data_IF_048450818820
#
_entry.id   IF_048450818820
#
_cell.length_a   1.000
_cell.length_b   1.000
_cell.length_c   1.000
_cell.angle_alpha   90.00
_cell.angle_beta   90.00
_cell.angle_gamma   90.00
#
_symmetry.space_group_name_H-M   'P 1'
#
loop_
_entity.id
_entity.type
_entity.pdbx_description
1 polymer ?
#
# COMPACT_ATOMS: atom_id res chain seq x y z
N UNK A 1 -82.48 0.76 23.88
CA UNK A 1 -81.06 0.39 23.88
C UNK A 1 -80.14 0.73 22.43
N UNK A 2 -79.84 1.35 22.28
CA UNK A 2 -78.40 2.06 21.92
C UNK A 2 -77.90 1.01 20.51
N UNK A 3 -78.16 1.42 19.20
CA UNK A 3 -77.71 0.71 18.15
C UNK A 3 -76.26 2.24 17.61
N UNK A 4 -76.06 3.05 18.53
CA UNK A 4 -75.06 4.24 18.50
C UNK A 4 -73.89 3.58 19.31
N UNK A 5 -73.82 2.39 20.75
CA UNK A 5 -72.97 1.74 21.11
C UNK A 5 -72.69 0.67 20.61
N UNK A 6 -73.22 0.33 19.65
CA UNK A 6 -72.63 -1.03 18.58
C UNK A 6 -71.71 -0.73 17.60
N UNK A 7 -71.70 0.49 17.02
CA UNK A 7 -70.88 1.09 16.21
C UNK A 7 -69.63 1.34 16.63
N UNK A 8 -69.60 2.30 17.85
CA UNK A 8 -68.39 2.65 19.10
C UNK A 8 -67.71 1.41 19.24
N UNK A 9 -68.45 -0.08 19.61
CA UNK A 9 -67.01 -1.45 20.12
C UNK A 9 -66.80 -1.58 18.83
N UNK A 10 -67.14 -1.42 17.45
CA UNK A 10 -66.70 -2.14 16.19
C UNK A 10 -65.58 -0.97 15.65
N UNK A 11 -65.71 0.16 16.00
CA UNK A 11 -64.30 0.78 15.76
C UNK A 11 -63.02 0.76 16.74
N UNK A 12 -63.67 0.31 17.49
CA UNK A 12 -62.63 0.27 19.01
C UNK A 12 -62.19 -0.76 18.58
N UNK A 13 -62.72 -1.93 18.29
CA UNK A 13 -61.72 -3.53 17.80
C UNK A 13 -61.17 -3.09 16.17
N UNK A 14 -61.38 -2.70 15.36
CA UNK A 14 -60.75 -2.11 14.20
C UNK A 14 -59.62 -1.40 14.79
N UNK A 15 -59.95 -0.80 15.30
CA UNK A 15 -58.53 0.65 15.66
C UNK A 15 -57.28 -0.21 16.47
N UNK A 16 -57.59 -1.24 17.40
CA UNK A 16 -56.71 -2.00 18.32
C UNK A 16 -56.66 -3.55 16.93
N UNK A 17 -57.24 -3.88 16.23
CA UNK A 17 -56.33 -4.68 15.31
C UNK A 17 -55.54 -4.38 14.07
N UNK A 18 -55.93 -2.82 14.11
CA UNK A 18 -54.93 -2.36 13.12
C UNK A 18 -53.35 -1.86 14.04
N UNK A 19 -53.71 -1.54 14.76
CA UNK A 19 -52.12 -1.09 16.15
C UNK A 19 -51.80 -2.53 16.29
N UNK A 20 -52.35 -3.68 16.32
CA UNK A 20 -51.75 -4.84 16.73
C UNK A 20 -51.13 -5.08 15.76
N UNK A 21 -51.62 -5.32 14.28
CA UNK A 21 -51.37 -6.05 13.15
C UNK A 21 -49.84 -4.62 12.73
N UNK A 22 -49.94 -3.42 12.90
CA UNK A 22 -48.60 -2.41 13.09
C UNK A 22 -47.30 -2.93 13.83
N UNK A 23 -47.52 -3.45 15.00
CA UNK A 23 -46.91 -3.46 16.21
C UNK A 23 -46.03 -5.09 15.80
N UNK A 24 -47.22 -6.12 15.36
CA UNK A 24 -46.62 -7.49 14.80
C UNK A 24 -45.84 -7.13 13.72
N UNK A 25 -46.25 -6.40 13.16
CA UNK A 25 -45.57 -5.94 11.34
C UNK A 25 -43.80 -5.12 11.69
N UNK A 26 -43.85 -4.16 12.92
CA UNK A 26 -43.17 -3.52 13.15
C UNK A 26 -42.05 -4.48 14.24
N UNK A 27 -42.62 -5.40 14.87
CA UNK A 27 -41.77 -6.50 15.57
C UNK A 27 -41.44 -7.89 14.77
N UNK A 28 -41.67 -8.20 14.07
CA UNK A 28 -41.14 -9.00 12.80
C UNK A 28 -40.39 -8.08 12.04
N UNK A 29 -40.23 -7.02 11.48
CA UNK A 29 -39.35 -6.24 10.93
C UNK A 29 -38.05 -6.55 12.00
N UNK A 30 -38.07 -6.04 12.91
CA UNK A 30 -36.84 -6.18 13.82
C UNK A 30 -36.53 -7.70 14.09
N UNK A 31 -37.07 -8.21 14.06
CA UNK A 31 -36.82 -9.84 14.41
C UNK A 31 -35.88 -10.52 13.31
N UNK A 32 -36.64 -10.03 12.44
CA UNK A 32 -36.06 -10.43 11.08
C UNK A 32 -35.12 -9.68 10.53
N UNK A 33 -34.51 -8.60 11.11
CA UNK A 33 -33.51 -7.82 11.38
C UNK A 33 -32.40 -7.89 11.93
N UNK A 34 -31.89 -9.42 12.36
CA UNK A 34 -31.00 -9.54 13.06
C UNK A 34 -29.68 -8.75 12.67
N UNK A 35 -29.12 -8.16 13.42
CA UNK A 35 -27.84 -7.50 12.86
C UNK A 35 -26.79 -8.41 12.29
N UNK A 36 -26.52 -8.51 11.29
CA UNK A 36 -25.48 -9.45 10.69
C UNK A 36 -24.12 -9.85 11.29
N UNK A 37 -23.37 -10.63 11.31
CA UNK A 37 -21.96 -10.28 12.02
C UNK A 37 -21.24 -9.75 11.22
N UNK A 38 -21.74 -9.22 9.93
CA UNK A 38 -20.67 -8.16 8.88
C UNK A 38 -21.44 -7.28 9.00
N UNK A 39 -22.43 -6.84 9.27
CA UNK A 39 -22.93 -5.64 9.83
C UNK A 39 -22.46 -5.22 11.35
N UNK A 40 -22.47 -5.83 12.14
CA UNK A 40 -21.14 -5.57 13.28
C UNK A 40 -20.39 -5.11 13.26
N UNK A 41 -19.29 -5.88 12.58
CA UNK A 41 -18.27 -5.71 12.31
C UNK A 41 -17.44 -4.36 11.30
N UNK A 42 -18.79 -4.31 10.46
CA UNK A 42 -18.66 -2.65 9.79
C UNK A 42 -19.02 -1.61 10.73
N UNK A 43 -19.94 -1.49 11.51
CA UNK A 43 -20.31 -0.93 12.72
C UNK A 43 -19.41 -0.23 13.32
N UNK A 44 -18.13 -1.44 13.85
CA UNK A 44 -17.89 -1.14 14.55
C UNK A 44 -16.11 -0.78 14.22
N UNK A 45 -16.00 -0.98 12.47
CA UNK A 45 -14.71 -0.90 11.96
C UNK A 45 -15.14 0.91 11.50
N UNK A 46 -16.39 1.30 11.63
CA UNK A 46 -16.55 2.84 11.14
C UNK A 46 -17.38 3.56 12.45
N UNK A 47 -17.41 3.06 13.84
CA UNK A 47 -17.77 3.90 14.71
C UNK A 47 -17.46 5.12 14.69
N UNK A 48 -17.98 6.43 15.51
CA UNK A 48 -17.87 7.63 15.43
C UNK A 48 -17.11 8.20 16.60
N UNK A 49 -16.93 7.24 17.34
CA UNK A 49 -16.15 7.26 18.60
C UNK A 49 -14.19 6.69 17.85
N UNK A 50 -14.31 6.56 16.73
CA UNK A 50 -12.88 6.63 16.31
C UNK A 50 -12.74 7.31 15.86
N UNK A 51 -10.91 8.24 15.90
CA UNK A 51 -10.44 9.11 15.17
C UNK A 51 -10.18 8.92 14.10
N UNK A 52 -9.28 7.84 13.80
CA UNK A 52 -8.85 7.60 12.49
C UNK A 52 -9.13 5.97 12.27
N UNK A 53 -8.68 5.45 11.00
CA UNK A 53 -9.32 4.19 10.57
C UNK A 53 -8.37 2.92 11.78
N UNK A 54 -9.30 1.99 11.55
CA UNK A 54 -8.81 0.85 12.62
C UNK A 54 -7.96 -0.20 11.15
N UNK A 55 -7.41 -0.16 10.98
CA UNK A 55 -6.85 -0.96 10.03
C UNK A 55 -6.61 -2.51 10.20
N UNK A 56 -6.28 -2.75 11.57
CA UNK A 56 -6.39 -3.69 11.49
C UNK A 56 -7.96 -4.59 11.42
N UNK A 57 -9.39 -3.80 12.13
CA UNK A 57 -9.94 -4.33 11.56
C UNK A 57 -10.81 -4.57 10.14
N UNK A 58 -10.07 -3.13 9.17
CA UNK A 58 -10.24 -3.45 8.36
C UNK A 58 -9.65 -4.51 7.08
N UNK A 59 -8.34 -4.88 7.42
CA UNK A 59 -7.94 -6.07 6.91
C UNK A 59 -8.32 -7.40 7.83
N UNK A 60 -8.72 -7.47 8.86
CA UNK A 60 -9.79 -8.88 9.43
C UNK A 60 -10.99 -8.44 8.21
N UNK A 61 -11.73 -7.57 7.81
CA UNK A 61 -12.93 -7.75 7.26
C UNK A 61 -12.32 -8.30 5.89
N UNK A 62 -11.69 -7.67 4.97
CA UNK A 62 -10.91 -8.36 4.04
C UNK A 62 -10.22 -9.91 3.91
N UNK A 63 -10.05 -9.96 5.19
CA UNK A 63 -9.27 -11.76 5.13
C UNK A 63 -10.64 -12.48 5.24
N UNK A 64 -11.72 -12.09 6.05
CA UNK A 64 -13.08 -12.93 5.65
C UNK A 64 -14.02 -12.72 4.81
N UNK A 65 -13.73 -11.73 4.00
CA UNK A 65 -14.40 -11.66 2.82
C UNK A 65 -13.45 -12.37 1.88
N UNK A 66 -12.45 -12.64 1.84
CA UNK A 66 -11.38 -13.90 0.96
C UNK A 66 -11.14 -15.30 1.61
N UNK A 67 -11.69 -15.58 2.73
CA UNK A 67 -11.93 -16.65 3.09
C UNK A 67 -13.30 -17.19 3.07
N UNK A 68 -14.30 -16.58 2.04
CA UNK A 68 -15.54 -16.80 2.50
C UNK A 68 -16.45 -16.69 3.63
N UNK A 69 -15.91 -16.32 4.79
CA UNK A 69 -16.27 -16.66 6.27
C UNK A 69 -17.95 -15.24 5.85
N UNK A 70 -17.01 -14.59 5.29
CA UNK A 70 -18.43 -12.95 5.04
C UNK A 70 -18.62 -12.88 3.15
N UNK A 71 -20.15 -12.58 3.64
CA UNK A 71 -20.42 -12.30 2.04
C UNK A 71 -20.26 -10.94 1.73
N UNK A 72 -19.43 -11.07 0.42
CA UNK A 72 -18.85 -9.32 0.15
C UNK A 72 -19.76 -8.80 -0.32
N UNK A 73 -21.23 -8.90 -0.47
CA UNK A 73 -22.36 -8.11 -0.78
C UNK A 73 -23.05 -8.01 0.55
N UNK A 74 -22.78 -8.55 1.23
CA UNK A 74 -23.36 -8.09 2.84
C UNK A 74 -22.45 -6.87 3.63
N UNK A 75 -21.23 -7.28 3.38
CA UNK A 75 -20.12 -6.10 3.44
C UNK A 75 -20.33 -5.05 3.11
N UNK A 76 -20.24 -5.09 1.16
CA UNK A 76 -20.92 -3.84 0.39
C UNK A 76 -22.20 -3.09 1.14
N UNK A 77 -22.91 -3.69 1.61
CA UNK A 77 -24.32 -3.40 1.73
C UNK A 77 -23.99 -2.39 3.26
N UNK A 78 -23.52 -2.92 3.97
CA UNK A 78 -23.49 -2.68 4.90
C UNK A 78 -22.51 -1.37 5.29
N UNK A 79 -21.48 -1.48 4.22
CA UNK A 79 -20.72 -0.27 3.96
C UNK A 79 -21.44 1.00 3.69
N UNK A 80 -22.26 0.76 2.37
CA UNK A 80 -23.39 1.87 1.51
C UNK A 80 -24.14 2.36 2.68
N UNK A 81 -25.01 1.63 3.67
CA UNK A 81 -25.27 1.95 4.76
C UNK A 81 -24.77 3.19 5.99
N UNK A 82 -23.46 2.97 5.98
CA UNK A 82 -23.07 4.22 6.62
C UNK A 82 -22.47 5.24 5.83
N UNK A 83 -22.05 5.01 4.28
CA UNK A 83 -22.38 6.43 3.66
C UNK A 83 -23.30 7.17 3.28
N UNK A 84 -24.62 6.01 3.55
CA UNK A 84 -25.67 7.28 3.77
C UNK A 84 -26.06 7.46 4.85
N UNK A 85 -25.50 7.49 5.88
CA UNK A 85 -25.51 7.97 7.44
C UNK A 85 -25.26 9.06 7.41
N UNK A 86 -25.63 10.21 8.59
CA UNK A 86 -25.56 11.69 8.80
C UNK A 86 -24.57 11.79 9.69
N UNK A 87 -23.62 10.77 9.73
CA UNK A 87 -22.56 10.76 10.74
C UNK A 87 -21.40 11.03 10.09
N UNK A 88 -20.35 12.45 10.07
CA UNK A 88 -19.68 12.11 9.16
C UNK A 88 -18.29 11.60 9.76
N UNK A 89 -17.73 11.09 10.48
CA UNK A 89 -16.90 10.43 10.93
C UNK A 89 -17.01 9.16 10.53
N UNK A 90 -18.74 8.17 10.55
CA UNK A 90 -18.74 6.92 10.08
C UNK A 90 -18.99 6.64 8.22
N UNK A 91 -19.05 8.17 7.96
CA UNK A 91 -18.83 8.10 6.46
C UNK A 91 -17.47 8.16 6.14
N UNK A 92 -16.64 9.23 6.29
CA UNK A 92 -15.37 8.91 6.19
C UNK A 92 -14.90 8.13 6.32
N UNK A 93 -14.56 7.14 7.59
CA UNK A 93 -14.15 5.28 8.01
C UNK A 93 -15.15 4.70 7.07
N UNK A 94 -16.31 4.68 6.10
CA UNK A 94 -16.56 3.63 5.73
C UNK A 94 -16.50 4.11 4.17
N UNK A 95 -15.99 4.82 3.72
CA UNK A 95 -15.31 5.29 2.46
C UNK A 95 -13.69 4.91 2.62
N UNK A 96 -12.75 4.46 3.62
CA UNK A 96 -11.70 3.70 4.02
C UNK A 96 -11.84 2.38 3.98
N UNK A 97 -12.90 1.97 4.93
CA UNK A 97 -12.98 0.84 4.73
C UNK A 97 -13.46 0.23 3.10
N UNK A 98 -14.65 1.07 2.46
CA UNK A 98 -14.71 0.39 0.85
C UNK A 98 -13.36 0.26 0.07
N UNK A 99 -12.51 1.17 0.46
CA UNK A 99 -11.16 0.85 -0.35
C UNK A 99 -10.72 -0.06 -0.26
N UNK A 100 -10.49 -0.15 1.47
CA UNK A 100 -9.27 -1.46 1.45
C UNK A 100 -9.82 -2.46 0.92
N UNK A 101 -11.53 -2.91 0.89
CA UNK A 101 -12.08 -3.85 0.45
C UNK A 101 -11.83 -3.86 -0.95
N UNK A 102 -12.13 -3.33 -1.87
CA UNK A 102 -11.81 -2.90 -2.98
C UNK A 102 -10.98 -3.33 -3.82
N UNK A 103 -9.37 -2.78 -3.03
CA UNK A 103 -8.16 -3.04 -3.37
C UNK A 103 -8.05 -4.56 -2.62
N UNK A 104 -8.43 -5.49 -1.89
CA UNK A 104 -8.05 -6.58 -1.01
C UNK A 104 -8.70 -7.63 -1.84
N UNK A 105 -9.93 -7.53 -2.11
CA UNK A 105 -10.72 -8.56 -2.62
C UNK A 105 -11.38 -8.36 -3.83
N UNK A 106 -10.75 -9.60 -4.40
CA UNK A 106 -11.25 -9.91 -6.06
C UNK A 106 -12.97 -9.29 -6.41
N UNK A 107 -13.42 -9.40 -5.35
CA UNK A 107 -15.26 -9.95 -5.86
C UNK A 107 -15.59 -8.96 -5.50
N UNK A 108 -14.96 -7.60 -4.92
CA UNK A 108 -15.71 -6.43 -4.40
C UNK A 108 -16.23 -5.55 -5.59
N UNK A 109 -15.44 -5.51 -6.12
CA UNK A 109 -16.04 -4.40 -7.45
C UNK A 109 -17.04 -4.73 -7.96
N UNK A 110 -17.38 -5.78 -8.17
CA UNK A 110 -18.42 -5.95 -8.95
C UNK A 110 -19.64 -5.97 -7.59
N UNK A 111 -19.59 -6.64 -6.33
CA UNK A 111 -20.90 -5.75 -5.74
C UNK A 111 -20.79 -4.45 -4.96
N UNK A 112 -19.85 -3.49 -5.22
CA UNK A 112 -20.06 -2.45 -5.24
C UNK A 112 -20.54 -1.80 -6.51
N UNK A 113 -20.44 -2.21 -7.69
CA UNK A 113 -21.02 -2.18 -8.96
C UNK A 113 -22.88 -2.78 -8.72
N UNK A 114 -23.08 -4.20 -8.12
CA UNK A 114 -24.39 -4.73 -7.95
C UNK A 114 -25.20 -4.13 -6.97
N UNK A 115 -24.44 -3.54 -5.88
CA UNK A 115 -24.93 -3.09 -4.64
C UNK A 115 -25.19 -1.30 -5.09
N UNK A 116 -25.10 -0.87 -5.93
CA UNK A 116 -25.15 0.20 -6.47
C UNK A 116 -24.21 1.66 -5.53
N UNK A 117 -23.19 1.26 -5.21
CA UNK A 117 -22.40 2.34 -4.07
C UNK A 117 -22.14 3.68 -4.88
N UNK A 118 -21.91 3.44 -6.06
CA UNK A 118 -21.34 4.23 -6.78
C UNK A 118 -23.01 5.91 -6.99
N UNK A 119 -24.34 5.30 -6.79
CA UNK A 119 -25.19 5.79 -7.02
C UNK A 119 -25.34 7.00 -5.60
N UNK A 120 -25.28 6.33 -4.40
CA UNK A 120 -25.49 6.84 -2.91
C UNK A 120 -23.82 8.01 -3.05
N UNK A 121 -22.84 7.62 -3.19
CA UNK A 121 -21.14 8.27 -3.41
C UNK A 121 -21.87 9.80 -4.37
N UNK A 122 -22.24 9.61 -5.24
CA UNK A 122 -22.87 11.01 -6.49
C UNK A 122 -23.79 11.47 -5.61
N UNK A 123 -24.67 10.63 -4.82
CA UNK A 123 -25.66 11.73 -3.69
C UNK A 123 -24.55 12.36 -3.01
N UNK A 124 -23.81 11.63 -2.42
CA UNK A 124 -22.92 11.99 -1.10
C UNK A 124 -22.63 13.56 -1.74
N UNK A 125 -21.91 13.44 -2.91
CA UNK A 125 -21.23 14.43 -3.61
C UNK A 125 -21.92 15.81 -3.90
N UNK A 126 -23.14 15.06 -4.35
CA UNK A 126 -23.99 16.56 -4.73
C UNK A 126 -25.07 17.19 -3.44
N UNK A 127 -24.58 16.29 -2.72
CA UNK A 127 -25.31 17.17 -0.96
C UNK A 127 -24.50 17.98 -0.47
N UNK A 128 -24.64 19.28 -0.15
CA UNK A 128 -24.24 20.46 0.44
C UNK A 128 -24.31 20.44 1.59
N UNK A 129 -25.09 19.64 2.32
CA UNK A 129 -24.81 19.75 4.33
C UNK A 129 -23.56 18.03 4.18
N UNK A 130 -23.31 17.10 3.51
CA UNK A 130 -22.56 16.47 3.48
C UNK A 130 -20.89 16.78 3.78
N UNK A 131 -20.18 16.76 4.82
CA UNK A 131 -18.78 17.25 5.01
C UNK A 131 -17.99 17.38 3.68
N UNK A 132 -17.44 18.76 3.46
CA UNK A 132 -16.20 18.60 2.54
C UNK A 132 -15.19 17.79 2.04
N UNK A 133 -14.31 17.37 3.30
CA UNK A 133 -13.84 16.73 3.04
C UNK A 133 -14.15 14.50 2.68
N UNK A 134 -15.40 14.41 3.35
CA UNK A 134 -16.18 13.02 2.99
C UNK A 134 -16.23 12.92 1.20
N UNK A 135 -16.89 14.51 1.41
CA UNK A 135 -17.40 15.00 -0.51
C UNK A 135 -16.18 14.84 -1.91
N UNK A 136 -14.57 15.25 -0.89
CA UNK A 136 -13.81 15.03 -2.10
C UNK A 136 -12.89 13.82 -2.23
N UNK A 137 -13.39 12.94 -1.11
CA UNK A 137 -12.46 11.92 -0.68
C UNK A 137 -13.89 11.02 -1.60
N UNK A 138 -14.72 10.95 -1.28
CA UNK A 138 -16.07 10.19 -2.28
C UNK A 138 -15.81 10.65 -3.59
N UNK A 139 -15.66 11.09 -4.48
CA UNK A 139 -15.28 12.17 -5.58
C UNK A 139 -13.56 11.56 -6.53
N UNK A 140 -12.74 11.43 -5.77
CA UNK A 140 -11.27 11.03 -5.73
C UNK A 140 -11.17 9.67 -6.21
N UNK A 141 -11.92 8.91 -5.34
CA UNK A 141 -12.71 7.05 -5.47
C UNK A 141 -12.95 7.09 -6.77
N UNK A 142 -14.42 8.03 -7.56
CA UNK A 142 -14.76 7.64 -8.32
C UNK A 142 -13.82 7.42 -9.44
N UNK A 143 -12.93 8.87 -9.17
CA UNK A 143 -12.02 9.19 -10.52
C UNK A 143 -11.09 8.29 -10.65
N UNK A 144 -10.40 7.84 -9.24
CA UNK A 144 -9.40 6.85 -9.71
C UNK A 144 -9.84 5.18 -10.25
N UNK A 145 -11.28 4.76 -9.84
CA UNK A 145 -12.25 3.40 -10.28
C UNK A 145 -12.19 3.80 -11.85
N UNK A 146 -13.02 5.08 -12.05
CA UNK A 146 -13.32 5.66 -13.12
C UNK A 146 -12.17 5.59 -14.43
N UNK A 147 -10.78 6.02 -14.29
CA UNK A 147 -9.21 5.84 -14.93
C UNK A 147 -8.84 4.57 -14.69
N UNK A 148 -9.39 3.46 -14.18
CA UNK A 148 -8.87 2.43 -13.67
C UNK A 148 -9.07 1.60 -15.13
N UNK A 149 -7.69 1.12 -15.86
CA UNK A 149 -8.34 0.23 -17.28
C UNK A 149 -8.56 -1.31 -16.56
N UNK A 150 -8.20 -1.37 -15.16
CA UNK A 150 -8.32 -2.85 -14.70
C UNK A 150 -9.73 -3.06 -14.18
N UNK A 151 -10.51 -2.19 -14.64
CA UNK A 151 -12.01 -2.37 -14.01
C UNK A 151 -12.96 -1.94 -15.67
N UNK A 152 -12.35 -1.81 -16.93
CA UNK A 152 -12.75 -1.58 -17.81
C UNK A 152 -14.16 -2.78 -18.16
N UNK A 153 -14.19 -4.14 -17.15
CA UNK A 153 -15.04 -5.27 -17.34
C UNK A 153 -16.19 -4.52 -16.62
N UNK A 154 -16.67 -3.66 -15.25
CA UNK A 154 -17.48 -2.95 -15.21
C UNK A 154 -17.11 -1.24 -15.36
N UNK A 155 -18.22 -1.16 -16.71
CA UNK A 155 -18.42 -0.07 -17.50
C UNK A 155 -18.85 1.09 -16.43
N UNK A 156 -20.09 0.60 -15.55
CA UNK A 156 -20.20 1.44 -14.63
C UNK A 156 -19.65 2.66 -14.10
N UNK A 157 -18.38 2.10 -13.82
CA UNK A 157 -17.30 3.33 -12.84
C UNK A 157 -16.70 3.70 -13.76
N UNK A 158 -16.22 3.79 -14.88
CA UNK A 158 -16.11 4.23 -16.04
C UNK A 158 -17.33 5.35 -16.30
N UNK A 159 -18.56 5.28 -16.97
CA UNK A 159 -19.53 6.02 -16.80
C UNK A 159 -20.02 7.14 -15.75
N UNK A 160 -19.90 6.51 -15.00
CA UNK A 160 -19.95 7.67 -13.15
C UNK A 160 -18.95 8.89 -13.15
N UNK A 161 -17.71 8.31 -13.29
CA UNK A 161 -16.77 9.06 -13.98
C UNK A 161 -17.35 10.31 -14.83
N UNK A 162 -17.38 9.84 -15.87
CA UNK A 162 -17.21 10.76 -16.82
C UNK A 162 -19.04 11.95 -16.81
N UNK A 163 -19.61 11.09 -16.23
CA UNK A 163 -20.95 12.13 -15.94
C UNK A 163 -20.75 12.93 -15.12
N UNK A 164 -20.22 12.77 -13.62
CA UNK A 164 -19.35 13.86 -12.54
C UNK A 164 -18.46 15.17 -13.72
N UNK A 165 -17.38 14.35 -14.27
CA UNK A 165 -16.52 15.10 -15.04
C UNK A 165 -17.10 16.14 -15.85
N UNK A 166 -18.34 16.31 -16.77
CA UNK A 166 -19.20 16.51 -17.19
C UNK A 166 -20.16 17.78 -16.81
N UNK A 167 -20.31 17.07 -15.76
CA UNK A 167 -21.30 18.69 -14.43
C UNK A 167 -19.86 19.17 -13.95
N UNK A 168 -18.70 18.89 -13.73
CA UNK A 168 -17.74 20.11 -13.21
C UNK A 168 -17.35 21.03 -14.70
N UNK A 169 -17.37 20.52 -15.28
CA UNK A 169 -16.80 21.17 -16.72
C UNK A 169 -17.43 22.37 -17.59
N UNK A 170 -18.86 22.21 -16.83
CA UNK A 170 -20.06 23.12 -17.55
C UNK A 170 -19.32 24.77 -17.21
N UNK A 171 -19.40 25.66 -17.66
CA UNK A 171 -18.94 27.20 -17.29
C UNK A 171 -20.76 27.34 -16.69
N UNK A 172 -20.79 28.57 -15.33
CA UNK A 172 -21.95 28.33 -14.95
C UNK A 172 -23.00 29.35 -15.75
N UNK A 173 -23.78 28.74 -16.16
CA UNK A 173 -25.14 29.53 -16.80
C UNK A 173 -25.57 30.21 -15.72
N UNK A 174 -24.74 31.60 -15.76
CA UNK A 174 -26.00 32.76 -15.46
C UNK A 174 -26.97 33.24 -15.95
N UNK A 175 -28.16 32.31 -15.40
CA UNK A 175 -29.11 33.26 -15.66
C UNK A 175 -29.47 34.60 -15.13
N UNK A 176 -30.06 35.32 -16.13
CA UNK A 176 -28.87 37.11 -16.24
C UNK A 176 -29.47 37.95 -14.87
N UNK A 177 -28.71 38.42 -14.17
CA UNK A 177 -29.07 40.02 -14.45
C UNK A 177 -27.49 40.78 -13.43
N UNK A 178 -26.59 41.45 -14.17
CA UNK A 178 -25.67 42.16 -13.17
C UNK A 178 -26.03 44.00 -12.57
N UNK A 179 -25.67 43.72 -11.48
CA UNK A 179 -24.98 45.18 -10.92
C UNK A 179 -23.78 46.09 -10.93
N UNK A 180 -23.71 46.84 -11.25
CA UNK A 180 -23.11 48.01 -12.16
C UNK A 180 -21.34 47.86 -11.39
N UNK A 181 -20.36 47.93 -12.24
CA UNK A 181 -19.08 48.10 -12.07
C UNK A 181 -18.73 49.15 -10.92
N UNK A 182 -17.55 49.07 -9.85
CA UNK A 182 -16.85 50.12 -9.63
C UNK A 182 -15.24 49.18 -9.81
N UNK A 183 -14.63 49.87 -11.22
CA UNK A 183 -13.26 49.77 -11.03
C UNK A 183 -12.14 49.87 -10.17
N UNK A 184 -11.08 49.28 -9.60
CA UNK A 184 -10.08 49.60 -9.31
C UNK A 184 -8.82 48.58 -10.51
N UNK A 185 -8.36 49.46 -11.71
CA UNK A 185 -6.86 49.17 -11.68
C UNK A 185 -5.99 47.97 -11.62
N UNK A 186 -5.52 47.65 -12.66
CA UNK A 186 -4.28 47.04 -12.73
C UNK A 186 -2.67 47.63 -12.61
N UNK A 187 -1.78 46.45 -12.72
CA UNK A 187 -1.60 46.85 -13.89
C UNK A 187 -0.80 44.84 -14.67
N UNK A 188 -0.83 45.22 -15.44
CA UNK A 188 -0.32 43.40 -16.29
C UNK A 188 0.94 43.75 -16.30
N UNK A 189 1.36 42.57 -15.86
CA UNK A 189 3.08 42.26 -16.05
C UNK A 189 3.00 40.49 -16.25
N UNK A 190 3.72 40.37 -17.61
CA UNK A 190 3.40 39.47 -17.96
C UNK A 190 4.46 38.37 -17.76
N UNK A 191 4.03 37.04 -17.04
CA UNK A 191 5.25 35.87 -17.28
C UNK A 191 4.26 34.87 -16.53
N UNK A 192 4.59 33.65 -17.43
CA UNK A 192 4.43 32.24 -17.20
C UNK A 192 3.25 31.72 -16.56
N UNK A 193 2.65 30.35 -17.13
CA UNK A 193 1.98 29.43 -16.41
C UNK A 193 2.09 29.17 -15.10
N UNK A 194 1.75 29.57 -13.79
CA UNK A 194 2.09 28.78 -12.65
C UNK A 194 1.60 27.34 -12.69
N UNK A 195 2.51 26.28 -13.00
CA UNK A 195 2.11 24.96 -12.63
C UNK A 195 1.46 24.77 -11.02
N UNK A 196 0.39 23.82 -10.27
CA UNK A 196 0.36 23.64 -9.35
C UNK A 196 1.23 23.02 -8.23
N UNK A 197 0.60 23.72 -6.76
CA UNK A 197 1.92 23.17 -6.57
C UNK A 197 2.76 21.33 -5.98
N UNK A 198 3.68 21.21 -6.23
CA UNK A 198 4.68 20.30 -6.11
C UNK A 198 4.66 20.13 -4.39
N UNK A 199 4.00 19.13 -3.90
CA UNK A 199 4.68 18.24 -2.57
C UNK A 199 3.42 18.47 -1.59
N UNK A 200 2.44 17.16 -1.72
CA UNK A 200 2.95 16.44 -0.08
C UNK A 200 3.64 15.57 -0.08
N UNK A 201 4.19 15.26 0.36
CA UNK A 201 5.72 13.70 0.97
C UNK A 201 4.63 12.65 0.24
N UNK A 202 4.71 12.09 -1.01
CA UNK A 202 4.21 10.80 -1.25
C UNK A 202 5.71 9.97 -1.42
N UNK A 203 6.39 9.00 -1.71
CA UNK A 203 7.25 7.96 -2.18
C UNK A 203 6.65 7.81 -3.04
N UNK A 204 7.78 8.21 -4.21
CA UNK A 204 7.39 7.66 -5.85
C UNK A 204 7.09 6.17 -6.24
N UNK A 205 5.82 6.04 -6.71
CA UNK A 205 5.73 5.10 -7.90
C UNK A 205 5.25 5.42 -8.88
N UNK A 206 5.82 6.17 -10.03
CA UNK A 206 5.95 6.01 -11.50
C UNK A 206 5.49 5.05 -12.38
N UNK A 207 4.40 5.23 -12.81
CA UNK A 207 3.43 4.22 -13.60
C UNK A 207 3.45 4.33 -15.05
N UNK A 208 4.34 3.77 -16.19
CA UNK A 208 4.80 3.72 -17.40
C UNK A 208 5.45 4.24 -18.65
N UNK A 209 6.46 3.77 -18.86
CA UNK A 209 6.87 3.24 -20.16
C UNK A 209 6.70 2.08 -20.65
N UNK A 210 6.83 1.65 -21.54
CA UNK A 210 6.42 0.31 -21.77
C UNK A 210 7.93 0.26 -22.42
N UNK A 211 8.59 -0.52 -21.97
CA UNK A 211 9.79 -1.56 -22.26
C UNK A 211 9.43 -3.13 -21.18
N UNK A 212 9.63 -4.23 -21.65
CA UNK A 212 10.01 -5.23 -21.50
C UNK A 212 11.01 -5.84 -20.44
N UNK A 213 10.49 -6.24 -19.50
CA UNK A 213 11.35 -6.80 -18.02
C UNK A 213 11.48 -6.20 -17.01
N UNK A 214 10.21 -5.79 -16.62
CA UNK A 214 10.12 -5.66 -14.85
C UNK A 214 9.32 -6.02 -13.70
N UNK A 215 9.63 -7.01 -13.04
CA UNK A 215 9.52 -7.37 -11.51
C UNK A 215 8.72 -6.36 -10.76
N UNK A 216 7.44 -5.42 -11.19
CA UNK A 216 7.23 -4.49 -9.87
C UNK A 216 7.10 -5.03 -8.94
N UNK A 217 7.94 -4.94 -7.76
CA UNK A 217 7.87 -5.55 -6.05
C UNK A 217 6.61 -4.50 -5.72
N UNK A 218 5.22 -4.59 -5.86
CA UNK A 218 4.43 -3.68 -4.85
C UNK A 218 4.55 -4.04 -3.23
N UNK A 219 4.12 -3.25 -2.70
CA UNK A 219 4.35 -3.04 -1.26
C UNK A 219 3.27 -3.54 -0.77
N UNK A 220 3.08 -5.13 -0.49
CA UNK A 220 1.64 -6.04 -0.30
C UNK A 220 2.30 -7.81 0.13
N UNK A 221 1.29 -8.18 0.85
CA UNK A 221 1.77 -9.55 1.41
C UNK A 221 1.27 -10.09 -0.11
N UNK A 222 2.76 -10.89 -0.48
CA UNK A 222 2.52 -11.67 -1.39
C UNK A 222 1.45 -12.95 -1.06
N UNK A 223 0.89 -13.03 -1.85
CA UNK A 223 -0.14 -14.56 -2.23
C UNK A 223 0.91 -15.67 -2.69
N UNK A 224 0.57 -16.67 -2.17
CA UNK A 224 0.93 -18.08 -1.86
C UNK A 224 1.35 -18.79 -3.48
N UNK A 225 0.74 -17.85 -4.47
CA UNK A 225 0.55 -18.15 -5.49
C UNK A 225 1.65 -17.23 -6.07
N UNK A 226 1.96 -16.23 -6.14
CA UNK A 226 3.17 -14.89 -6.03
C UNK A 226 4.33 -15.23 -5.81
N UNK A 227 4.29 -15.54 -4.54
CA UNK A 227 5.29 -16.24 -3.85
C UNK A 227 6.47 -16.94 -4.45
N UNK A 228 5.27 -18.30 -4.77
CA UNK A 228 5.95 -19.68 -5.77
C UNK A 228 6.68 -18.76 -7.11
N UNK A 229 5.71 -18.32 -7.31
CA UNK A 229 6.67 -17.74 -8.64
C UNK A 229 7.18 -16.70 -8.87
N UNK A 230 7.56 -15.74 -7.60
CA UNK A 230 9.04 -14.93 -7.68
C UNK A 230 9.79 -15.46 -7.51
N UNK A 231 9.61 -17.13 -6.47
CA UNK A 231 10.93 -18.07 -6.00
C UNK A 231 11.48 -18.30 -7.12
N UNK A 232 10.73 -19.27 -8.20
CA UNK A 232 10.94 -19.72 -9.78
C UNK A 232 11.83 -18.42 -10.75
N UNK A 233 11.36 -17.07 -10.73
CA UNK A 233 12.24 -16.67 -11.33
C UNK A 233 13.57 -15.90 -10.36
N UNK A 234 13.52 -15.56 -9.59
CA UNK A 234 15.05 -15.14 -8.78
C UNK A 234 15.76 -16.88 -9.58
N UNK A 235 15.56 -17.80 -9.00
CA UNK A 235 15.67 -19.32 -9.41
C UNK A 235 16.69 -18.84 -10.60
N UNK A 236 15.92 -18.76 -11.99
CA UNK A 236 16.45 -18.75 -12.98
C UNK A 236 17.62 -17.83 -13.65
N UNK A 237 17.02 -16.49 -12.84
CA UNK A 237 18.06 -15.18 -12.91
C UNK A 237 19.42 -15.54 -12.01
N UNK A 238 19.53 -16.55 -10.99
CA UNK A 238 20.66 -16.59 -10.16
C UNK A 238 21.45 -17.56 -10.70
N UNK A 239 20.34 -18.90 -11.34
CA UNK A 239 21.48 -19.70 -12.64
C UNK A 239 21.48 -19.02 -13.45
N UNK A 240 21.54 -18.29 -14.46
CA UNK A 240 22.10 -17.08 -15.66
C UNK A 240 22.90 -16.65 -15.06
N UNK A 241 23.02 -15.94 -14.10
CA UNK A 241 24.12 -15.16 -13.98
C UNK A 241 25.19 -16.02 -13.33
N UNK A 242 24.94 -17.23 -12.64
CA UNK A 242 25.99 -17.85 -12.65
C UNK A 242 26.56 -18.96 -13.38
N UNK A 243 25.85 -18.89 -14.49
CA UNK A 243 26.25 -19.68 -15.60
C UNK A 243 27.08 -18.26 -16.52
N UNK A 244 26.94 -17.17 -16.38
CA UNK A 244 27.88 -15.71 -17.16
C UNK A 244 28.97 -15.55 -16.68
N UNK A 245 28.96 -15.77 -14.97
CA UNK A 245 30.06 -15.99 -14.24
C UNK A 245 31.01 -16.82 -13.99
N UNK A 246 30.91 -18.24 -14.69
CA UNK A 246 31.60 -19.16 -14.75
C UNK A 246 31.62 -19.29 -16.53
N UNK A 247 31.07 -19.04 -17.10
CA UNK A 247 31.80 -19.36 -18.76
C UNK A 247 32.76 -18.19 -18.92
N UNK A 248 33.06 -16.35 -18.24
CA UNK A 248 33.82 -16.09 -19.03
C UNK A 248 34.92 -15.47 -17.92
N UNK A 249 36.05 -15.55 -17.88
CA UNK A 249 36.55 -15.62 -17.18
C UNK A 249 37.46 -14.09 -17.29
N UNK A 250 36.81 -13.13 -18.20
CA UNK A 250 37.32 -12.35 -18.87
C UNK A 250 37.35 -10.85 -17.82
N UNK A 251 37.81 -9.55 -18.12
CA UNK A 251 37.20 -8.42 -16.95
C UNK A 251 36.41 -8.13 -18.26
N UNK A 252 36.15 -8.07 -19.21
CA UNK A 252 34.91 -7.52 -20.13
C UNK A 252 33.77 -8.42 -19.83
N UNK A 253 33.57 -9.24 -19.24
CA UNK A 253 32.59 -10.11 -18.72
C UNK A 253 31.59 -9.56 -18.24
N UNK A 254 32.36 -9.05 -16.39
CA UNK A 254 32.03 -9.08 -15.50
C UNK A 254 31.34 -7.07 -16.08
N UNK A 255 31.50 -6.81 -17.04
CA UNK A 255 31.20 -5.37 -17.21
C UNK A 255 30.39 -5.15 -18.60
N UNK A 256 29.55 -6.87 -18.64
CA UNK A 256 29.07 -6.87 -19.76
C UNK A 256 27.38 -6.40 -19.08
N UNK A 257 27.02 -5.29 -20.07
CA UNK A 257 25.43 -4.77 -19.80
C UNK A 257 24.65 -6.10 -19.54
N UNK A 258 24.63 -7.74 -20.14
CA UNK A 258 23.63 -8.11 -19.69
C UNK A 258 24.32 -8.63 -18.40
N UNK A 259 25.42 -9.04 -18.27
CA UNK A 259 26.03 -9.60 -16.33
C UNK A 259 25.36 -8.45 -15.52
N UNK A 260 25.54 -7.23 -15.68
CA UNK A 260 25.23 -5.88 -15.03
C UNK A 260 23.66 -5.72 -14.79
N UNK A 261 23.13 -6.08 -16.01
CA UNK A 261 21.19 -6.50 -15.46
C UNK A 261 20.91 -7.76 -14.71
N UNK A 262 21.67 -8.70 -14.94
CA UNK A 262 20.87 -9.88 -14.22
C UNK A 262 21.86 -9.64 -12.84
N UNK A 263 22.82 -9.26 -12.41
CA UNK A 263 22.78 -8.74 -11.34
C UNK A 263 21.99 -7.61 -10.50
N UNK A 264 21.74 -6.65 -11.16
CA UNK A 264 20.54 -5.95 -10.57
C UNK A 264 19.29 -6.27 -9.89
N UNK A 265 18.97 -7.30 -11.30
CA UNK A 265 17.35 -8.37 -10.88
C UNK A 265 17.99 -8.73 -9.91
N UNK A 266 19.19 -9.89 -9.73
CA UNK A 266 19.84 -10.37 -8.21
C UNK A 266 19.59 -9.40 -6.57
N UNK A 267 20.04 -8.37 -6.57
CA UNK A 267 20.45 -7.42 -6.14
C UNK A 267 19.01 -6.80 -5.24
N UNK A 268 17.67 -6.71 -6.14
CA UNK A 268 16.79 -6.25 -6.42
C UNK A 268 15.55 -7.36 -5.48
N UNK A 269 15.82 -8.84 -5.91
CA UNK A 269 15.13 -9.67 -5.99
C UNK A 269 15.60 -10.57 -4.05
N UNK A 270 16.88 -9.65 -3.18
CA UNK A 270 16.91 -9.98 -2.05
C UNK A 270 16.15 -9.64 -1.04
N UNK A 271 15.22 -8.70 -0.71
CA UNK A 271 14.23 -7.72 -0.10
C UNK A 271 13.29 -8.53 0.14
N UNK A 272 12.68 -9.25 -1.44
CA UNK A 272 11.81 -9.85 -1.48
C UNK A 272 11.49 -10.89 -0.97
N UNK A 273 13.15 -12.42 -1.52
CA UNK A 273 13.10 -13.05 -0.67
C UNK A 273 13.54 -13.10 0.63
N UNK A 274 13.65 -12.21 1.35
CA UNK A 274 13.93 -12.09 2.93
C UNK A 274 12.37 -11.44 3.49
N UNK A 275 11.68 -11.04 2.58
CA UNK A 275 10.19 -11.01 3.19
C UNK A 275 9.27 -11.90 2.79
N UNK A 276 9.77 -12.92 2.14
CA UNK A 276 8.83 -14.21 1.52
C UNK A 276 9.40 -15.24 2.73
N UNK A 277 10.87 -15.65 3.25
CA UNK A 277 10.90 -16.21 4.15
C UNK A 277 10.19 -15.48 5.52
N UNK A 278 10.31 -14.31 6.02
CA UNK A 278 9.46 -13.87 7.30
C UNK A 278 8.16 -13.83 7.59
N UNK A 279 7.35 -13.78 6.07
CA UNK A 279 5.88 -14.22 5.79
C UNK A 279 5.33 -15.68 5.51
N UNK A 280 6.28 -16.58 5.56
CA UNK A 280 6.19 -18.10 5.46
C UNK A 280 6.27 -19.03 6.39
N UNK A 281 5.03 -19.60 6.87
CA UNK A 281 4.95 -19.77 7.97
C UNK A 281 4.31 -21.03 8.25
N UNK A 282 3.57 -21.42 7.58
CA UNK A 282 2.97 -22.32 7.60
C UNK A 282 2.81 -23.70 6.05
N UNK A 283 3.90 -23.11 5.49
CA UNK A 283 4.54 -24.30 4.34
C UNK A 283 6.23 -24.13 4.41
N UNK A 284 6.38 -25.59 5.31
CA UNK A 284 7.74 -25.63 5.59
C UNK A 284 8.67 -25.67 4.40
N UNK A 285 8.06 -26.61 2.96
CA UNK A 285 8.88 -26.69 1.75
C UNK A 285 8.82 -25.44 1.46
N UNK A 286 8.25 -24.57 1.14
CA UNK A 286 8.06 -23.59 0.69
C UNK A 286 9.50 -22.18 1.31
N UNK A 287 9.49 -22.54 2.83
CA UNK A 287 10.36 -21.74 3.40
C UNK A 287 11.59 -22.15 3.34
N UNK A 288 12.04 -23.32 3.26
CA UNK A 288 12.97 -24.28 3.22
C UNK A 288 13.75 -23.84 1.59
N UNK A 289 12.30 -23.44 0.42
CA UNK A 289 13.18 -22.86 -0.99
C UNK A 289 13.51 -21.96 -0.62
N UNK A 290 12.91 -20.83 -0.31
CA UNK A 290 13.16 -18.99 0.19
C UNK A 290 14.62 -19.49 0.53
N UNK A 291 14.65 -20.20 1.84
CA UNK A 291 16.37 -19.81 2.75
C UNK A 291 17.22 -19.67 1.51
N UNK A 292 17.43 -21.39 1.27
CA UNK A 292 18.25 -22.12 0.33
C UNK A 292 18.94 -21.17 -0.59
N UNK A 293 17.77 -20.05 -1.55
CA UNK A 293 17.50 -19.19 -2.71
C UNK A 293 18.43 -18.05 -2.38
N UNK A 294 18.08 -17.62 -0.68
CA UNK A 294 18.42 -16.41 -0.49
C UNK A 294 20.01 -16.67 0.00
N UNK A 295 20.15 -17.89 0.51
CA UNK A 295 21.86 -18.02 0.52
C UNK A 295 22.51 -17.97 -0.78
N UNK A 296 21.69 -18.93 -1.88
CA UNK A 296 22.44 -18.90 -3.32
C UNK A 296 22.22 -17.66 -3.78
N UNK A 297 21.18 -16.63 -3.52
CA UNK A 297 21.84 -15.18 -4.27
C UNK A 297 22.52 -14.37 -3.66
N UNK A 298 22.47 -14.78 -1.99
CA UNK A 298 23.82 -13.72 -1.62
C UNK A 298 25.28 -13.91 -2.10
N UNK A 299 25.24 -15.77 -2.31
CA UNK A 299 26.78 -16.05 -2.50
C UNK A 299 26.90 -15.49 -4.19
N UNK A 300 26.11 -15.81 -5.16
CA UNK A 300 26.50 -14.92 -6.16
C UNK A 300 26.91 -13.79 -6.10
N UNK A 301 25.94 -12.87 -5.52
CA UNK A 301 26.47 -11.46 -5.24
C UNK A 301 27.64 -11.30 -5.10
N UNK A 302 28.04 -11.89 -3.65
CA UNK A 302 29.41 -11.69 -3.18
C UNK A 302 30.15 -11.96 -4.50
N UNK A 303 30.63 -13.37 -4.44
CA UNK A 303 30.86 -13.80 -5.91
C UNK A 303 31.53 -12.83 -7.32
N UNK A 304 30.47 -11.86 -7.76
CA UNK A 304 30.29 -10.91 -8.32
C UNK A 304 31.14 -9.51 -8.06
N UNK A 305 31.21 -9.35 -6.72
CA UNK A 305 31.57 -8.24 -5.88
C UNK A 305 33.13 -8.42 -5.90
N UNK A 306 33.33 -9.47 -5.62
CA UNK A 306 35.13 -9.88 -5.45
C UNK A 306 35.44 -10.27 -6.94
N UNK A 307 35.19 -10.44 -7.70
CA UNK A 307 35.51 -10.24 -9.50
C UNK A 307 35.64 -9.11 -10.02
N UNK A 308 34.49 -7.89 -9.12
CA UNK A 308 34.69 -6.56 -9.71
C UNK A 308 35.76 -5.56 -9.28
N UNK A 309 36.07 -6.16 -7.66
CA UNK A 309 37.04 -5.46 -6.80
C UNK A 309 38.93 -6.10 -7.57
N UNK A 310 38.59 -7.30 -8.42
CA UNK A 310 40.18 -7.71 -8.54
C UNK A 310 40.25 -7.03 -10.42
N UNK A 311 39.03 -6.71 -10.85
CA UNK A 311 39.10 -6.06 -12.00
C UNK A 311 39.25 -4.56 -11.71
N UNK A 312 39.15 -3.89 -10.73
CA UNK A 312 39.28 -2.39 -10.75
C UNK A 312 39.77 -2.00 -8.98
N UNK A 313 41.45 -1.80 -8.70
CA UNK A 313 42.10 -1.83 -7.34
C UNK A 313 41.66 -0.50 -7.49
N UNK A 314 40.91 0.65 -7.87
CA UNK A 314 40.50 1.66 -7.20
C UNK A 314 39.30 2.25 -6.42
N UNK A 315 39.06 1.73 -5.26
CA UNK A 315 38.14 2.20 -4.60
C UNK A 315 38.26 2.14 -2.81
N UNK A 316 39.10 1.40 -2.28
CA UNK A 316 39.81 1.54 -0.86
C UNK A 316 40.78 2.53 -0.41
N UNK A 317 40.66 3.78 -0.07
CA UNK A 317 40.99 4.66 0.76
C UNK A 317 41.18 4.00 2.16
N UNK A 318 41.63 4.08 3.03
CA UNK A 318 41.83 3.12 4.27
C UNK A 318 41.54 4.46 5.00
N UNK A 319 40.82 4.23 6.09
CA UNK A 319 40.71 5.42 7.51
C UNK A 319 41.74 6.23 7.87
N UNK A 320 41.80 7.70 7.49
CA UNK A 320 42.78 8.21 7.86
C UNK A 320 42.32 8.64 9.34
N UNK A 321 42.77 8.24 10.47
CA UNK A 321 43.04 8.97 11.65
C UNK A 321 43.53 10.24 11.75
N UNK A 322 43.51 11.28 11.68
CA UNK A 322 44.43 11.92 12.44
C UNK A 322 43.11 13.71 12.55
N UNK A 323 43.09 14.12 14.04
CA UNK A 323 42.83 15.20 14.24
C UNK A 323 43.57 16.33 14.50
N UNK A 324 43.64 17.55 14.60
CA UNK A 324 44.36 18.85 14.52
C UNK A 324 43.08 19.54 14.96
N UNK A 325 43.10 20.87 15.75
CA UNK A 325 44.19 21.23 16.66
C UNK A 325 43.53 22.47 17.30
N UNK A 326 43.98 22.78 18.83
CA UNK A 326 44.07 23.79 20.00
C UNK A 326 45.23 23.11 20.82
N UNK A 327 46.01 23.78 20.90
CA UNK A 327 46.97 25.43 20.97
C UNK A 327 47.89 25.66 22.36
N UNK A 328 48.29 26.05 22.47
CA UNK A 328 49.37 27.00 23.37
C UNK A 328 50.58 26.50 24.42
N UNK A 329 51.52 26.81 23.87
CA UNK A 329 52.75 27.27 24.80
C UNK A 329 53.54 26.57 26.32
N UNK A 330 54.77 26.69 26.36
CA UNK A 330 55.66 25.82 27.15
C UNK A 330 56.29 25.84 28.11
N UNK A 331 56.70 24.54 28.79
CA UNK A 331 58.14 24.77 29.64
C UNK A 331 58.19 23.48 30.14
N UNK A 332 59.44 22.86 30.52
CA UNK A 332 61.06 23.38 30.60
C UNK A 332 61.94 22.18 31.26
N UNK A 333 62.85 21.76 31.06
CA UNK A 333 64.00 21.24 31.22
C UNK A 333 64.22 20.17 32.13
N UNK A 334 65.17 19.01 31.79
CA UNK A 334 66.60 17.86 32.64
C UNK A 334 65.31 16.50 32.23
N UNK A 335 66.22 15.63 31.18
CA UNK A 335 67.50 15.35 32.02
C UNK A 335 66.98 13.60 32.66
N UNK A 336 68.04 12.78 31.74
CA UNK A 336 68.77 12.18 32.55
C UNK A 336 69.19 10.40 31.43
N UNK A 337 70.20 10.19 31.38
CA UNK A 337 71.02 9.09 30.69
C UNK A 337 70.54 8.12 31.60
N UNK A 338 70.84 6.73 30.84
CA UNK A 338 71.72 5.77 31.10
C UNK A 338 71.38 4.32 29.85
N UNK A 339 72.77 3.96 29.88
CA UNK A 339 73.19 3.06 29.00
C UNK A 339 73.28 1.53 29.71
N UNK A 340 73.34 0.62 28.43
CA UNK A 340 73.81 -0.76 28.83
C UNK A 340 72.74 -1.85 28.39
N UNK A 341 73.56 -2.30 26.86
CA UNK A 341 74.61 -3.34 26.63
C UNK A 341 73.91 -4.75 26.88
N UNK A 342 74.55 -5.54 25.67
CA UNK A 342 74.47 -6.76 24.87
C UNK A 342 73.68 -7.78 26.12
N UNK A 343 73.09 -9.07 24.95
CA UNK A 343 74.26 -10.08 24.95
C UNK A 343 73.24 -11.12 23.97
N UNK A 344 74.18 -11.47 22.44
CA UNK A 344 73.38 -12.71 22.14
C UNK A 344 74.34 -13.88 22.28
N UNK A 345 73.85 -14.57 22.40
CA UNK A 345 74.11 -15.83 21.05
C UNK A 345 72.97 -17.08 20.69
N UNK A 346 73.73 -17.31 19.36
CA UNK A 346 73.31 -18.42 18.76
C UNK A 346 73.14 -19.85 18.67
N UNK A 347 72.68 -20.62 17.90
CA UNK A 347 72.81 -21.99 17.84
C UNK A 347 71.45 -22.61 18.00
N UNK A 348 71.29 -23.98 17.61
CA UNK A 348 71.72 -24.78 16.57
C UNK A 348 70.59 -25.76 16.47
N UNK A 349 70.56 -26.46 15.21
CA UNK A 349 70.09 -28.14 14.55
C UNK A 349 68.40 -28.23 13.86
N UNK A 350 68.48 -28.59 12.58
CA UNK A 350 68.77 -29.93 11.86
C UNK A 350 67.86 -31.06 12.27
N UNK A 351 66.88 -30.82 10.74
CA UNK A 351 66.78 -32.29 10.31
C UNK A 351 66.14 -33.41 10.48
N UNK A 352 65.15 -33.60 9.77
CA UNK A 352 64.71 -35.41 8.94
C UNK A 352 63.41 -35.75 10.00
N UNK A 353 63.24 -36.65 8.55
CA UNK A 353 62.35 -37.79 8.48
C UNK A 353 60.89 -37.51 8.71
N UNK A 354 59.73 -37.61 7.51
CA UNK A 354 59.62 -38.57 6.14
C UNK A 354 59.15 -40.25 6.45
N UNK A 355 58.33 -41.15 5.99
CA UNK A 355 57.39 -41.92 5.87
C UNK A 355 56.31 -42.49 6.66
N UNK A 356 55.45 -42.99 6.19
CA UNK A 356 54.37 -43.41 6.66
C UNK A 356 52.94 -43.64 5.11
#
# INVERSE_FOLDING_TARGET
MDRLKLAGLGERLKTGSAQMGRMVSGKMKEILQAQTQESKMVDEATSDSLEEPNWGMNLRICAMINSEEFSGSEIVRAIKKKITSKNTVSQRLSLDLLEACAMNCEKVFSEVASEKVLDEMVRMIDNPQTDHSNRQRASQLIQAWGESEDLGYLPVFHQTYMSLKRRGTAPPVHDGNPPPIFSSLEPDVDQQPQSPPERYPIPDMDLHREDQTGFAYTVGNLSVEEKKEFLVVTRNSVELLSSMLNFETGPQAIKDDLTLSMLEKCKQSQPVIQRVVESTIDDEGMLFEALSLHDELQQIISKYEEMEAAVDPKGQQPPKNSGTMAGGSPARVEAVYDTEKTDSPAGESSDRKSVG
#
